data_IF_281392932416
#
_entry.id   IF_281392932416
#
_cell.length_a   1.000
_cell.length_b   1.000
_cell.length_c   1.000
_cell.angle_alpha   90.00
_cell.angle_beta   90.00
_cell.angle_gamma   90.00
#
_symmetry.space_group_name_H-M   'P 1'
#
loop_
_entity.id
_entity.type
_entity.pdbx_description
1 polymer ?
#
# COMPACT_ATOMS: atom_id res chain seq x y z
N UNK A 1 18.23 -26.34 -7.84
CA UNK A 1 17.77 -25.16 -6.96
C UNK A 1 16.90 -24.42 -8.14
N UNK A 2 15.52 -24.78 -7.99
CA UNK A 2 14.46 -23.74 -8.76
C UNK A 2 14.66 -22.31 -8.62
N UNK A 3 15.24 -21.70 -8.94
CA UNK A 3 15.03 -20.16 -9.08
C UNK A 3 14.26 -19.27 -9.61
N UNK A 4 12.64 -19.57 -9.51
CA UNK A 4 11.21 -19.07 -9.91
C UNK A 4 11.30 -17.44 -9.64
N UNK A 5 11.75 -16.07 -10.08
CA UNK A 5 11.14 -14.80 -9.19
C UNK A 5 9.67 -14.94 -10.66
N UNK A 6 8.45 -14.35 -9.46
CA UNK A 6 7.34 -14.62 -10.24
C UNK A 6 7.66 -12.81 -10.63
N UNK A 7 7.46 -12.40 -11.91
CA UNK A 7 7.40 -11.00 -12.73
C UNK A 7 6.41 -10.56 -12.35
N UNK A 8 5.74 -9.60 -11.84
CA UNK A 8 4.51 -8.89 -11.25
C UNK A 8 3.89 -8.74 -12.42
N UNK A 9 4.83 -7.29 -13.27
CA UNK A 9 4.42 -6.50 -14.06
C UNK A 9 5.84 -6.82 -15.20
N UNK A 10 5.93 -6.32 -16.95
CA UNK A 10 6.82 -6.06 -17.67
C UNK A 10 7.61 -4.66 -16.96
N UNK A 11 6.77 -3.84 -16.59
CA UNK A 11 7.28 -2.45 -16.13
C UNK A 11 7.54 -2.48 -14.34
N UNK A 12 7.49 -3.50 -14.09
CA UNK A 12 7.87 -3.89 -12.27
C UNK A 12 9.03 -5.20 -12.40
N UNK A 13 9.76 -5.25 -12.44
CA UNK A 13 10.86 -5.86 -12.66
C UNK A 13 11.38 -6.97 -11.40
N UNK A 14 11.02 -6.47 -10.53
CA UNK A 14 11.39 -6.72 -8.91
C UNK A 14 10.75 -7.04 -7.65
N UNK A 15 10.75 -7.20 -7.24
CA UNK A 15 9.95 -7.30 -5.70
C UNK A 15 10.63 -5.17 -5.12
N UNK A 16 11.49 -5.34 -5.23
CA UNK A 16 12.07 -3.86 -4.70
C UNK A 16 11.20 -2.83 -5.49
N UNK A 17 11.35 -2.88 -7.31
CA UNK A 17 10.13 -2.08 -7.57
C UNK A 17 8.45 -2.13 -7.27
N UNK A 18 8.13 -3.31 -6.83
CA UNK A 18 7.11 -3.83 -6.43
C UNK A 18 6.75 -2.87 -5.31
N UNK A 19 7.38 -3.17 -4.44
CA UNK A 19 6.91 -2.28 -3.03
C UNK A 19 7.34 -0.41 -3.55
N UNK A 20 8.56 -0.31 -4.16
CA UNK A 20 8.32 1.26 -4.44
C UNK A 20 7.49 1.62 -4.96
N UNK A 21 6.87 1.26 -5.97
CA UNK A 21 5.52 1.46 -6.61
C UNK A 21 4.44 1.54 -5.72
N UNK A 22 4.21 0.85 -4.93
CA UNK A 22 3.23 1.13 -3.57
C UNK A 22 2.98 2.97 -2.46
N UNK A 23 4.56 2.70 -2.53
CA UNK A 23 5.09 3.95 -2.21
C UNK A 23 4.83 5.02 -2.87
N UNK A 24 5.24 4.90 -4.31
CA UNK A 24 5.06 6.31 -5.03
C UNK A 24 3.70 6.44 -5.31
N UNK A 25 1.96 5.10 -5.47
CA UNK A 25 1.28 5.94 -5.31
C UNK A 25 0.46 5.80 -4.39
N UNK A 26 0.84 6.03 -3.29
CA UNK A 26 0.43 6.77 -1.91
C UNK A 26 0.81 8.46 -2.08
N UNK A 27 2.00 8.46 -2.66
CA UNK A 27 2.56 9.69 -2.64
C UNK A 27 1.92 10.24 -3.76
N UNK A 28 1.25 9.48 -4.79
CA UNK A 28 0.84 9.96 -6.11
C UNK A 28 -0.75 10.67 -5.61
N UNK A 29 -1.61 9.53 -4.57
CA UNK A 29 -2.31 10.14 -4.03
C UNK A 29 -2.63 11.62 -3.09
N UNK A 30 -1.79 11.33 -2.58
CA UNK A 30 -1.59 12.64 -1.83
C UNK A 30 -1.27 14.13 -2.55
N UNK A 31 -0.41 13.86 -3.47
CA UNK A 31 -0.19 14.92 -4.24
C UNK A 31 -1.42 15.36 -4.91
N UNK A 32 -2.14 14.65 -5.43
CA UNK A 32 -3.47 14.91 -6.27
C UNK A 32 -4.66 15.57 -5.26
N UNK A 33 -4.96 14.78 -4.07
CA UNK A 33 -5.95 15.14 -3.12
C UNK A 33 -5.41 16.35 -2.70
N UNK A 34 -4.29 16.77 -2.64
CA UNK A 34 -3.71 18.52 -1.92
C UNK A 34 -3.68 19.07 -3.05
N UNK A 35 -4.10 19.39 -4.12
CA UNK A 35 -3.61 20.13 -5.77
C UNK A 35 -2.27 20.26 -5.34
N UNK A 36 -1.13 19.68 -5.01
CA UNK A 36 0.02 19.63 -5.14
C UNK A 36 0.64 20.47 -3.77
N UNK A 37 -0.35 20.68 -2.55
CA UNK A 37 0.21 21.37 -1.56
C UNK A 37 0.34 20.39 -0.55
N UNK A 38 0.99 19.74 0.53
CA UNK A 38 0.78 19.15 1.80
C UNK A 38 1.91 18.67 2.49
N UNK A 39 1.68 19.28 4.10
CA UNK A 39 2.49 19.13 4.52
C UNK A 39 2.35 17.67 5.70
N UNK A 40 3.30 16.94 4.97
CA UNK A 40 2.62 15.35 5.53
C UNK A 40 3.79 14.98 6.65
N UNK A 41 2.79 14.08 7.99
CA UNK A 41 3.19 13.27 8.44
C UNK A 41 3.82 11.83 7.82
N UNK A 42 4.96 10.99 7.40
CA UNK A 42 4.82 9.94 7.51
C UNK A 42 5.17 9.01 8.07
N UNK A 43 4.59 7.87 8.41
CA UNK A 43 5.09 6.58 8.89
C UNK A 43 5.89 5.94 8.67
N UNK A 44 6.71 5.66 8.95
CA UNK A 44 7.36 4.29 7.85
C UNK A 44 7.85 3.42 8.31
N UNK A 45 8.19 2.31 7.77
CA UNK A 45 8.40 0.85 8.59
C UNK A 45 9.93 0.50 8.25
N UNK A 46 10.77 0.83 8.93
CA UNK A 46 12.46 0.38 8.91
C UNK A 46 12.85 -0.64 9.93
N UNK A 47 14.05 -1.59 9.24
CA UNK A 47 14.67 -2.47 9.64
C UNK A 47 13.86 -3.52 9.05
N UNK A 48 13.52 -3.64 8.25
CA UNK A 48 12.82 -4.63 7.02
C UNK A 48 12.89 -4.35 5.80
N UNK A 49 13.72 -5.17 4.72
CA UNK A 49 13.73 -5.03 3.31
C UNK A 49 12.61 -4.13 2.70
N UNK A 50 10.99 -4.52 2.65
CA UNK A 50 10.36 -4.50 2.42
C UNK A 50 9.63 -2.90 2.44
N UNK A 51 9.73 -2.71 3.71
CA UNK A 51 9.48 -1.32 4.41
C UNK A 51 10.61 -0.16 3.67
N UNK A 52 11.50 -0.08 3.59
CA UNK A 52 12.65 0.25 3.28
C UNK A 52 12.14 0.87 1.63
N UNK A 53 11.36 -0.03 0.95
CA UNK A 53 11.48 0.12 -0.46
C UNK A 53 9.81 1.06 -0.60
N UNK A 54 9.47 0.55 0.61
CA UNK A 54 7.86 1.62 0.53
C UNK A 54 7.88 3.10 0.96
N UNK A 55 9.00 3.39 1.57
CA UNK A 55 9.15 4.20 2.48
C UNK A 55 9.87 5.31 1.35
N UNK A 56 11.09 4.54 0.58
CA UNK A 56 11.88 5.31 -0.98
C UNK A 56 11.01 5.33 -1.89
N UNK A 57 10.02 4.78 -2.17
CA UNK A 57 9.22 4.75 -3.23
C UNK A 57 8.46 6.41 -2.62
N UNK A 58 7.52 6.61 -1.67
CA UNK A 58 7.01 7.33 -1.21
C UNK A 58 8.37 8.73 -1.33
N UNK A 59 9.14 8.51 -0.64
CA UNK A 59 9.87 10.15 -0.48
C UNK A 59 10.22 10.18 -1.57
N UNK A 60 10.62 9.48 -2.62
CA UNK A 60 11.18 9.66 -4.15
C UNK A 60 10.71 10.19 -4.65
N UNK A 61 8.87 10.19 -4.74
CA UNK A 61 7.83 10.65 -5.08
C UNK A 61 7.43 11.70 -4.78
N UNK A 62 7.03 11.88 -3.32
CA UNK A 62 6.80 13.22 -2.67
C UNK A 62 7.34 14.20 -3.09
N UNK A 63 8.88 14.20 -2.99
CA UNK A 63 10.04 14.78 -3.23
C UNK A 63 9.30 15.64 -4.93
N UNK A 64 9.00 15.33 -5.68
CA UNK A 64 8.57 15.56 -6.96
C UNK A 64 7.81 16.70 -7.06
N UNK A 65 6.98 16.76 -6.03
CA UNK A 65 5.87 17.64 -5.52
C UNK A 65 6.48 19.26 -5.05
N UNK A 66 6.69 20.08 -5.56
CA UNK A 66 7.60 21.39 -5.10
C UNK A 66 6.59 22.07 -4.05
N UNK A 67 4.95 21.96 -3.59
CA UNK A 67 4.29 22.42 -2.46
C UNK A 67 4.28 21.33 -1.83
N UNK A 68 4.69 20.18 -1.63
CA UNK A 68 4.55 18.91 -0.83
C UNK A 68 6.10 18.89 0.00
N UNK A 69 5.98 18.81 1.34
CA UNK A 69 7.14 18.89 2.28
C UNK A 69 6.53 17.45 3.51
N UNK A 70 7.94 16.38 3.37
CA UNK A 70 7.39 15.82 4.94
C UNK A 70 8.09 16.72 5.93
N UNK A 71 6.84 17.18 6.47
CA UNK A 71 6.74 17.91 7.67
C UNK A 71 7.56 16.70 8.71
N UNK A 72 7.36 16.03 8.79
CA UNK A 72 7.81 14.89 10.10
C UNK A 72 7.54 13.31 9.94
N UNK A 73 8.14 12.57 10.31
CA UNK A 73 8.70 11.15 10.10
C UNK A 73 8.19 10.25 11.90
N UNK A 74 7.37 9.41 11.40
CA UNK A 74 7.49 8.39 13.08
C UNK A 74 7.92 7.38 12.17
N UNK A 75 9.14 6.79 12.41
CA UNK A 75 9.78 5.45 12.01
C UNK A 75 9.75 4.21 12.77
N UNK A 76 8.66 3.33 12.23
CA UNK A 76 8.55 2.05 13.32
C UNK A 76 9.47 1.34 12.90
N UNK A 77 9.85 0.64 13.83
CA UNK A 77 10.77 -0.72 13.43
C UNK A 77 10.39 -1.85 14.43
N UNK A 78 10.23 -3.15 14.06
CA UNK A 78 9.64 -4.24 14.31
C UNK A 78 9.54 -3.73 15.97
N UNK A 79 10.88 -3.43 17.05
CA UNK A 79 10.75 -3.34 18.35
C UNK A 79 9.95 -2.34 18.71
N UNK A 80 9.67 -1.37 17.69
CA UNK A 80 7.98 -0.34 17.88
C UNK A 80 6.96 -0.67 18.13
N UNK A 81 6.65 -2.09 17.61
CA UNK A 81 5.24 -2.42 17.13
C UNK A 81 4.26 -2.26 18.86
N UNK A 82 4.70 -2.43 19.94
CA UNK A 82 3.84 -2.27 21.14
C UNK A 82 3.39 -0.76 21.04
N UNK A 83 4.48 0.00 20.89
CA UNK A 83 4.72 1.97 21.05
C UNK A 83 4.22 2.78 20.06
N UNK A 84 3.60 1.96 18.67
CA UNK A 84 2.91 2.44 17.37
C UNK A 84 2.18 3.70 17.81
N UNK A 85 1.27 3.55 18.44
CA UNK A 85 -0.09 4.59 18.61
C UNK A 85 0.86 5.68 19.22
N UNK A 86 1.65 5.22 20.57
CA UNK A 86 1.91 6.64 21.37
C UNK A 86 3.21 7.11 20.41
N UNK A 87 4.24 6.24 19.55
CA UNK A 87 4.96 7.32 19.12
C UNK A 87 3.89 8.21 17.94
N UNK A 88 2.80 7.48 17.42
CA UNK A 88 2.14 8.40 16.35
C UNK A 88 1.15 9.85 16.72
N UNK A 89 0.39 9.70 17.91
CA UNK A 89 0.16 10.31 18.64
C UNK A 89 0.83 11.57 19.43
N UNK A 90 2.01 11.27 19.74
CA UNK A 90 3.22 12.17 19.97
C UNK A 90 3.59 12.98 18.63
N UNK A 91 3.42 12.47 18.02
CA UNK A 91 4.11 12.67 16.61
C UNK A 91 3.01 13.92 16.12
N UNK A 92 1.49 13.29 15.67
CA UNK A 92 0.29 14.07 15.41
C UNK A 92 0.10 15.36 15.96
N UNK A 93 0.30 15.06 17.30
CA UNK A 93 0.06 16.21 18.76
C UNK A 93 1.58 17.40 18.45
N UNK A 94 2.29 16.62 18.25
CA UNK A 94 3.85 17.81 17.87
C UNK A 94 3.29 18.44 16.91
N UNK A 95 2.69 18.67 15.37
CA UNK A 95 2.90 18.58 14.39
C UNK A 95 1.03 18.84 13.42
N UNK A 96 0.59 20.37 14.27
CA UNK A 96 -0.27 20.89 14.35
C UNK A 96 -0.44 21.05 12.91
N UNK A 97 0.04 21.54 12.43
CA UNK A 97 0.27 21.86 11.16
C UNK A 97 0.55 21.28 9.61
N UNK A 98 0.49 19.70 10.17
CA UNK A 98 0.23 18.50 8.97
C UNK A 98 -1.38 18.25 8.76
N UNK A 99 -1.37 18.13 7.29
CA UNK A 99 -2.42 17.75 6.73
C UNK A 99 -2.91 16.84 5.51
N UNK A 100 -1.69 16.20 5.81
CA UNK A 100 -1.24 15.05 5.24
C UNK A 100 -0.98 13.75 6.23
N UNK A 101 -1.23 12.47 6.17
CA UNK A 101 -0.87 11.46 6.70
C UNK A 101 -0.35 10.28 5.73
N UNK A 102 0.51 9.93 5.53
CA UNK A 102 1.09 8.65 4.85
C UNK A 102 1.34 7.45 5.90
N UNK A 103 0.56 5.97 5.81
CA UNK A 103 1.06 4.99 6.62
C UNK A 103 1.34 4.16 5.64
N UNK A 104 2.60 3.27 5.67
CA UNK A 104 3.39 2.29 5.27
C UNK A 104 2.86 1.13 5.16
N UNK A 105 2.45 0.64 6.46
CA UNK A 105 1.64 -0.54 5.74
C UNK A 105 0.60 -1.16 6.94
N UNK A 106 -0.35 -1.61 6.90
CA UNK A 106 -2.16 -2.23 7.74
C UNK A 106 -2.03 -2.28 8.41
N UNK A 107 -1.09 -3.12 9.43
CA UNK A 107 -1.16 -3.29 10.55
C UNK A 107 -0.43 -2.25 11.38
N UNK A 108 0.26 -1.23 11.16
CA UNK A 108 0.40 -0.12 11.88
C UNK A 108 -0.80 0.68 12.00
N UNK A 109 -2.18 0.85 11.11
CA UNK A 109 -3.22 1.13 11.26
C UNK A 109 -4.08 0.76 12.69
N UNK A 110 -3.76 -1.07 12.55
CA UNK A 110 -4.57 -1.52 13.26
C UNK A 110 -4.04 -1.78 14.73
N UNK A 111 -2.28 -1.13 14.53
CA UNK A 111 -2.06 -1.38 15.57
C UNK A 111 -2.03 0.15 16.60
N UNK A 112 -2.98 0.98 16.08
CA UNK A 112 -4.07 1.71 17.01
C UNK A 112 -3.44 3.27 15.93
N UNK A 113 -2.89 3.29 15.03
CA UNK A 113 -2.92 4.94 14.32
C UNK A 113 -4.42 4.92 13.55
N UNK A 114 -4.87 4.11 13.18
CA UNK A 114 -6.65 4.63 13.13
C UNK A 114 -7.44 4.72 14.35
N UNK A 115 -7.43 4.12 15.19
CA UNK A 115 -8.04 4.48 16.55
C UNK A 115 -7.19 6.56 16.87
N UNK A 116 -6.43 6.49 16.60
CA UNK A 116 -5.45 7.67 17.07
C UNK A 116 -6.00 8.87 15.93
N UNK A 117 -6.41 8.10 14.98
CA UNK A 117 -6.46 9.20 13.85
C UNK A 117 -8.55 9.79 13.84
N UNK A 118 -9.32 8.88 14.53
CA UNK A 118 -10.60 8.58 14.64
C UNK A 118 -10.86 9.97 15.93
N UNK A 119 -9.78 9.09 16.62
CA UNK A 119 -9.87 10.19 18.46
C UNK A 119 -9.97 11.54 17.60
N UNK A 120 -8.81 11.62 16.99
CA UNK A 120 -8.17 13.03 16.41
C UNK A 120 -9.04 14.13 16.24
N UNK A 121 -9.51 13.03 15.14
CA UNK A 121 -10.57 14.02 14.33
C UNK A 121 -10.54 15.49 13.70
N UNK A 122 -9.07 15.63 13.04
CA UNK A 122 -8.64 16.88 12.42
C UNK A 122 -9.66 16.76 10.89
N UNK A 123 -10.17 18.27 10.88
CA UNK A 123 -10.71 18.75 10.12
C UNK A 123 -9.72 18.63 8.40
N UNK A 124 -9.92 18.38 7.51
CA UNK A 124 -9.50 18.68 6.61
C UNK A 124 -8.11 17.56 6.47
N UNK A 125 -7.42 16.72 7.32
CA UNK A 125 -6.58 15.56 7.36
C UNK A 125 -7.13 14.69 6.10
N UNK A 126 -5.84 14.85 5.44
CA UNK A 126 -6.18 13.26 4.17
C UNK A 126 -4.84 12.05 4.65
N UNK A 127 -5.89 11.21 4.42
CA UNK A 127 -4.95 9.96 4.96
C UNK A 127 -4.76 8.95 4.19
N UNK A 128 -3.51 8.46 3.88
CA UNK A 128 -2.99 7.69 2.75
C UNK A 128 -2.74 6.33 3.48
N UNK A 129 -3.61 5.23 3.27
CA UNK A 129 -2.69 3.86 3.92
C UNK A 129 -2.27 3.23 3.00
N UNK A 130 -1.66 2.08 3.43
CA UNK A 130 -0.88 0.73 3.40
C UNK A 130 -1.69 -0.32 2.30
N UNK A 131 -1.88 -1.63 2.12
CA UNK A 131 -2.44 -2.41 1.41
C UNK A 131 -3.85 -2.79 1.65
N UNK A 132 -4.55 -3.19 0.49
CA UNK A 132 -5.78 -3.47 1.01
C UNK A 132 -6.54 -4.17 2.07
N UNK A 133 -5.96 -4.68 2.99
CA UNK A 133 -6.64 -5.66 4.18
C UNK A 133 -7.95 -4.91 4.26
N UNK A 134 -8.52 -6.30 4.97
CA UNK A 134 -10.14 -6.44 4.89
C UNK A 134 -10.19 -4.75 5.93
N UNK A 135 -9.28 -4.92 6.75
CA UNK A 135 -9.74 -3.82 7.71
C UNK A 135 -9.24 -2.41 7.41
N UNK A 136 -8.40 -2.57 6.69
CA UNK A 136 -8.23 -0.76 5.81
C UNK A 136 -9.28 -0.58 4.75
N UNK A 137 -9.76 -1.83 4.28
CA UNK A 137 -10.88 -1.11 3.27
C UNK A 137 -12.31 -0.93 4.52
N UNK A 138 -12.44 -1.77 5.34
CA UNK A 138 -13.22 -1.20 6.40
C UNK A 138 -13.29 0.25 6.50
N UNK A 139 -11.81 0.91 7.27
CA UNK A 139 -11.81 1.93 7.95
C UNK A 139 -12.13 2.76 6.42
N UNK A 140 -11.55 2.61 5.18
CA UNK A 140 -11.86 3.30 3.74
C UNK A 140 -13.49 3.40 3.69
N UNK A 141 -14.43 2.32 3.66
CA UNK A 141 -15.76 2.20 3.72
C UNK A 141 -16.35 3.30 4.77
N UNK A 142 -15.81 3.48 5.83
CA UNK A 142 -16.22 4.04 7.41
C UNK A 142 -15.85 5.45 6.88
N UNK A 143 -15.13 5.98 6.18
CA UNK A 143 -14.64 7.80 5.57
C UNK A 143 -14.46 7.91 6.93
N UNK A 144 -13.63 7.66 7.96
CA UNK A 144 -13.18 8.11 9.33
C UNK A 144 -11.75 7.86 9.22
N UNK A 145 -10.52 8.39 9.52
CA UNK A 145 -9.22 7.88 9.42
C UNK A 145 -8.55 7.18 7.86
N UNK A 146 -8.09 6.71 7.70
CA UNK A 146 -7.50 6.12 6.44
C UNK A 146 -8.92 6.06 5.28
N UNK A 147 -8.30 7.02 4.32
CA UNK A 147 -9.27 7.14 2.93
C UNK A 147 -8.91 6.49 1.66
N UNK A 148 -7.64 6.01 1.85
CA UNK A 148 -7.45 5.22 0.76
C UNK A 148 -6.38 4.07 1.27
N UNK A 149 -6.76 3.43 0.05
CA UNK A 149 -5.15 2.18 -0.39
C UNK A 149 -4.58 1.65 -1.31
N UNK A 150 -4.05 0.77 -1.50
CA UNK A 150 -3.27 0.52 -2.46
C UNK A 150 -3.51 -1.31 -2.96
N UNK A 151 -4.74 -1.20 -3.60
CA UNK A 151 -5.38 -2.61 -3.67
C UNK A 151 -4.04 -3.49 -4.97
N UNK A 152 -3.85 -4.82 -4.26
CA UNK A 152 -3.34 -5.62 -5.57
C UNK A 152 -4.10 -6.98 -4.99
N UNK A 153 -4.07 -8.23 -6.13
CA UNK A 153 -5.00 -9.15 -5.61
C UNK A 153 -4.25 -10.01 -5.41
N UNK A 154 -4.30 -10.68 -4.02
CA UNK A 154 -3.99 -11.45 -3.45
C UNK A 154 -4.26 -13.11 -3.86
N UNK A 155 -5.17 -12.82 -3.87
CA UNK A 155 -5.59 -14.22 -5.06
C UNK A 155 -5.12 -14.12 -6.25
N UNK A 156 -4.78 -13.30 -7.02
CA UNK A 156 -4.11 -13.10 -8.48
C UNK A 156 -2.90 -13.39 -8.40
N UNK A 157 -1.76 -13.07 -7.56
CA UNK A 157 -0.41 -13.34 -6.91
C UNK A 157 -0.59 -15.05 -7.21
N UNK A 158 -1.69 -15.44 -5.86
CA UNK A 158 -1.38 -16.57 -5.83
C UNK A 158 -1.64 -17.62 -7.22
N UNK A 159 -2.62 -17.54 -7.97
CA UNK A 159 -2.39 -17.87 -9.35
C UNK A 159 -1.31 -17.61 -10.26
N UNK A 160 -0.67 -16.86 -9.98
CA UNK A 160 0.22 -16.15 -11.04
C UNK A 160 1.88 -16.86 -10.35
N UNK A 161 1.42 -17.59 -8.88
CA UNK A 161 2.88 -17.89 -8.59
C UNK A 161 2.52 -19.72 -9.17
N UNK A 162 1.14 -20.16 -8.74
CA UNK A 162 0.97 -21.41 -9.46
C UNK A 162 1.32 -21.70 -10.73
N UNK A 163 1.01 -20.83 -11.67
CA UNK A 163 1.35 -20.99 -12.96
C UNK A 163 3.02 -21.10 -13.03
N UNK A 164 3.50 -19.84 -12.26
CA UNK A 164 5.16 -19.76 -12.83
C UNK A 164 5.55 -21.49 -11.74
N UNK A 165 5.45 -21.93 -11.20
CA UNK A 165 5.31 -23.19 -10.74
C UNK A 165 5.30 -24.37 -11.97
N UNK A 166 4.41 -24.19 -12.37
CA UNK A 166 3.68 -24.96 -13.41
C UNK A 166 4.80 -25.09 -15.10
N UNK A 167 5.08 -24.14 -15.01
CA UNK A 167 5.77 -23.93 -16.19
C UNK A 167 7.04 -23.90 -15.73
N UNK A 168 7.69 -23.80 -14.75
CA UNK A 168 9.14 -24.28 -14.47
C UNK A 168 9.28 -25.76 -14.16
N UNK A 169 8.37 -26.64 -13.54
CA UNK A 169 8.13 -28.11 -13.61
C UNK A 169 8.15 -28.63 -15.08
N UNK A 170 7.41 -27.70 -16.28
CA UNK A 170 7.21 -28.04 -17.40
C UNK A 170 8.23 -27.88 -18.28
N UNK A 171 9.72 -27.02 -17.58
CA UNK A 171 10.59 -26.50 -18.14
C UNK A 171 10.36 -25.67 -19.17
N UNK A 172 9.87 -25.18 -19.06
CA UNK A 172 9.35 -23.51 -19.54
C UNK A 172 9.38 -22.33 -18.93
N UNK A 173 10.02 -21.22 -18.95
CA UNK A 173 9.92 -19.72 -18.75
C UNK A 173 8.91 -19.52 -17.75
N UNK A 174 9.06 -18.77 -16.86
CA UNK A 174 8.18 -18.00 -15.60
C UNK A 174 7.49 -16.91 -16.92
N UNK A 175 5.96 -16.87 -16.63
CA UNK A 175 5.56 -15.51 -17.77
C UNK A 175 5.03 -14.20 -17.24
N UNK A 176 4.85 -13.34 -17.32
CA UNK A 176 4.52 -12.24 -16.26
C UNK A 176 3.07 -12.59 -16.29
N UNK A 177 2.36 -12.00 -15.24
CA UNK A 177 1.37 -12.38 -14.71
C UNK A 177 0.37 -10.79 -14.88
N UNK A 178 1.10 -9.90 -15.29
CA UNK A 178 0.37 -8.48 -15.06
C UNK A 178 -0.30 -8.07 -13.84
N UNK A 179 0.08 -8.81 -12.93
CA UNK A 179 -0.49 -8.09 -11.37
C UNK A 179 0.09 -6.49 -11.78
N UNK A 180 -1.07 -5.93 -10.79
CA UNK A 180 -1.11 -4.84 -10.99
C UNK A 180 -1.76 -3.81 -9.95
N UNK A 181 -1.78 -2.67 -9.71
CA UNK A 181 -2.09 -1.56 -8.14
C UNK A 181 -3.44 -1.17 -8.31
N UNK A 182 -4.32 -1.17 -7.52
CA UNK A 182 -5.62 0.33 -8.30
C UNK A 182 -5.25 1.18 -6.84
N UNK A 183 -5.05 2.20 -6.74
CA UNK A 183 -5.81 2.79 -5.40
C UNK A 183 -7.40 3.15 -5.19
N UNK A 184 -7.52 2.54 -4.43
CA UNK A 184 -8.81 2.10 -3.65
C UNK A 184 -9.18 3.40 -2.85
N UNK A 185 -10.24 4.07 -3.11
CA UNK A 185 -10.76 4.99 -2.33
C UNK A 185 -12.41 4.86 -1.61
N UNK A 186 -13.23 5.50 -1.26
CA UNK A 186 -14.87 5.01 -0.94
C UNK A 186 -15.36 5.24 -2.18
N UNK A 187 -14.86 5.74 -2.85
CA UNK A 187 -15.70 6.09 -4.73
C UNK A 187 -15.18 5.77 -5.51
N UNK A 188 -14.43 4.67 -5.67
CA UNK A 188 -13.51 4.09 -6.74
C UNK A 188 -12.76 2.92 -6.35
N UNK A 189 -13.17 1.48 -6.58
CA UNK A 189 -12.40 0.36 -6.81
C UNK A 189 -12.69 -0.26 -5.64
N UNK A 190 -13.44 0.63 -4.41
CA UNK A 190 -13.63 -0.18 -3.42
C UNK A 190 -14.74 -2.03 -3.61
N UNK A 191 -14.44 -3.19 -3.02
CA UNK A 191 -14.80 -4.31 -3.23
C UNK A 191 -16.42 -4.19 -2.07
N UNK A 192 -17.30 -4.97 -2.16
CA UNK A 192 -18.26 -5.15 -1.35
C UNK A 192 -18.13 -5.40 0.14
N UNK A 193 -18.86 -5.14 0.78
CA UNK A 193 -18.06 -5.21 2.35
C UNK A 193 -17.82 -6.28 2.46
N UNK A 194 -16.79 -7.19 3.47
CA UNK A 194 -16.37 -8.31 3.83
C UNK A 194 -15.70 -8.98 2.68
N UNK A 195 -15.69 -8.36 1.66
CA UNK A 195 -15.02 -8.96 0.19
C UNK A 195 -13.38 -8.55 0.12
N UNK A 196 -12.34 -9.21 -0.26
CA UNK A 196 -11.20 -8.97 -0.66
C UNK A 196 -11.28 -8.34 -1.93
N UNK A 197 -10.12 -7.15 -1.98
CA UNK A 197 -9.21 -6.33 -3.44
C UNK A 197 -9.41 -7.60 -4.10
N UNK A 198 -9.87 -8.16 -5.43
CA UNK A 198 -9.55 -8.72 -6.43
C UNK A 198 -9.57 -8.04 -7.81
N UNK A 199 -9.33 -6.55 -7.76
CA UNK A 199 -9.37 -5.78 -8.78
C UNK A 199 -10.46 -6.42 -10.15
N UNK A 200 -10.75 -5.98 -11.17
CA UNK A 200 -11.53 -6.08 -12.55
C UNK A 200 -11.25 -6.87 -13.34
N UNK A 201 -11.03 -7.82 -13.30
CA UNK A 201 -10.28 -9.06 -13.96
C UNK A 201 -10.70 -10.47 -13.50
N UNK A 202 -11.31 -11.04 -14.36
CA UNK A 202 -11.65 -12.71 -13.85
C UNK A 202 -10.23 -13.07 -14.27
N UNK A 203 -9.39 -13.67 -13.20
CA UNK A 203 -7.82 -13.45 -13.58
C UNK A 203 -7.71 -15.43 -13.50
N UNK A 204 -9.07 -16.18 -12.45
CA UNK A 204 -9.23 -17.26 -12.08
C UNK A 204 -9.66 -18.39 -13.82
N UNK A 205 -10.72 -17.36 -14.14
CA UNK A 205 -10.92 -17.97 -15.64
C UNK A 205 -9.73 -18.26 -16.71
N UNK A 206 -8.81 -16.79 -16.80
CA UNK A 206 -7.76 -17.06 -17.53
C UNK A 206 -6.84 -18.16 -17.32
N UNK A 207 -6.18 -18.22 -16.06
CA UNK A 207 -5.23 -19.20 -15.09
C UNK A 207 -6.01 -21.27 -15.92
N UNK A 208 -7.17 -20.60 -15.48
CA UNK A 208 -7.50 -21.83 -16.13
C UNK A 208 -7.91 -22.34 -16.83
N UNK A 209 -7.77 -21.40 -18.13
CA UNK A 209 -8.02 -21.39 -19.64
C UNK A 209 -6.68 -22.18 -20.26
N UNK A 210 -5.99 -22.07 -19.28
CA UNK A 210 -3.82 -21.64 -19.98
C UNK A 210 -3.65 -23.14 -19.17
N UNK A 211 -3.94 -23.15 -18.28
CA UNK A 211 -3.57 -24.51 -16.96
C UNK A 211 -4.31 -26.52 -18.25
N UNK A 212 -5.10 -25.94 -18.96
CA UNK A 212 -6.03 -27.25 -19.82
C UNK A 212 -5.22 -27.55 -21.31
N UNK A 213 -4.44 -26.34 -21.57
CA UNK A 213 -3.49 -26.85 -22.78
C UNK A 213 -2.34 -27.07 -22.64
#
# INVERSE_FOLDING_TARGET
MFDGSATFASSVPSTAEFFRQQGKLRADWLIAKSKGKADVLHVAFHGVTFGEYLADGFDKEIATCSGCTVAGRVDITPQDIPLIRQKFESALTKLPQVDAVAVDVDFMATAGIQVALVSANRPGLSVAGGECSLDSLRFVREGKGIQMCIGSSLGRQAYAAADALNRVFAGASPASSGLGWQVVTRDENLPEDGEDYEGPTDYRSGFRALWKS
#
